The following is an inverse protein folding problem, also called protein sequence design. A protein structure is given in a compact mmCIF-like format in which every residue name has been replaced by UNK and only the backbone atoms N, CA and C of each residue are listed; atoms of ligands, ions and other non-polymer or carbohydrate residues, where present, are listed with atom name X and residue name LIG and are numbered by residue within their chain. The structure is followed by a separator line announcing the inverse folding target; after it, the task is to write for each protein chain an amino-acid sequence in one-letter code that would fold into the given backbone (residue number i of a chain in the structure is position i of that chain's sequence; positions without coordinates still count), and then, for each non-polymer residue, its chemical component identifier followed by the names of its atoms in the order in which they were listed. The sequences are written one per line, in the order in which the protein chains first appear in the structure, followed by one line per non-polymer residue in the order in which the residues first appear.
data_IF_788488712240
#
_entry.id   IF_788488712240
#
_cell.length_a   1.000
_cell.length_b   1.000
_cell.length_c   1.000
_cell.angle_alpha   90.00
_cell.angle_beta   90.00
_cell.angle_gamma   90.00
#
_symmetry.space_group_name_H-M   'P 1'
#
loop_
_entity.id
_entity.type
_entity.pdbx_description
1 polymer ?
#
# COMPACT_ATOMS: atom_id res chain seq x y z
N UNK A 1 42.56 -0.97 27.15
CA UNK A 1 41.33 -1.91 26.47
C UNK A 1 39.88 -2.04 26.11
N UNK A 2 39.26 -0.61 27.22
CA UNK A 2 38.40 -0.55 27.23
C UNK A 2 36.90 0.36 26.00
N UNK A 3 38.43 1.33 25.95
CA UNK A 3 38.19 2.41 25.02
C UNK A 3 37.61 1.76 23.39
N UNK A 4 37.84 0.55 22.89
CA UNK A 4 37.57 0.04 21.59
C UNK A 4 36.20 -0.64 22.14
N UNK A 5 35.65 -0.48 22.99
CA UNK A 5 34.42 -1.68 23.46
C UNK A 5 33.18 -0.56 22.64
N UNK A 6 33.38 0.48 23.88
CA UNK A 6 32.38 0.93 23.69
C UNK A 6 31.77 1.72 22.47
N UNK A 7 32.24 1.95 21.06
CA UNK A 7 32.08 1.78 20.28
C UNK A 7 31.02 0.48 19.37
N UNK A 8 31.79 -0.29 19.61
CA UNK A 8 31.43 -1.66 19.22
C UNK A 8 29.70 -2.27 19.61
N UNK A 9 29.50 -1.57 20.79
CA UNK A 9 28.24 -1.83 21.52
C UNK A 9 27.57 -0.91 21.09
N UNK A 10 27.80 0.56 20.90
CA UNK A 10 26.91 1.66 20.06
C UNK A 10 26.44 1.25 19.24
N UNK A 11 27.48 0.35 17.91
CA UNK A 11 27.18 -0.07 16.42
C UNK A 11 26.23 -1.66 16.70
N UNK A 12 26.16 -2.17 17.56
CA UNK A 12 25.70 -3.62 17.93
C UNK A 12 24.18 -2.72 18.60
N UNK A 13 24.22 -1.76 19.07
CA UNK A 13 22.89 -1.54 19.32
C UNK A 13 21.64 -0.63 18.25
N UNK A 14 22.40 -0.11 17.61
CA UNK A 14 22.38 0.65 15.92
C UNK A 14 22.04 -0.29 14.99
N UNK A 15 22.99 -1.48 14.52
CA UNK A 15 22.28 -2.43 14.35
C UNK A 15 21.06 -3.32 14.43
N UNK A 16 20.90 -3.31 15.76
CA UNK A 16 19.74 -3.78 16.54
C UNK A 16 18.76 -2.86 16.24
N UNK A 17 18.78 -1.83 16.40
CA UNK A 17 17.63 -0.91 15.88
C UNK A 17 17.51 -0.86 14.52
N UNK A 18 17.76 -0.92 13.61
CA UNK A 18 18.00 -0.93 12.13
C UNK A 18 17.31 -2.25 11.74
N UNK A 19 17.40 -3.80 12.61
CA UNK A 19 16.99 -5.19 12.10
C UNK A 19 15.82 -4.71 12.77
N UNK A 20 15.35 -4.52 14.10
CA UNK A 20 13.99 -4.14 14.45
C UNK A 20 12.97 -3.53 13.67
N UNK A 21 13.29 -2.36 12.72
CA UNK A 21 12.97 -1.45 12.25
C UNK A 21 12.25 -2.15 11.02
N UNK A 22 13.60 -3.24 10.61
CA UNK A 22 13.49 -3.95 9.07
C UNK A 22 12.54 -5.01 9.38
N UNK A 23 12.33 -5.79 10.41
CA UNK A 23 11.84 -6.78 11.16
C UNK A 23 10.02 -6.15 11.27
N UNK A 24 9.76 -5.22 12.05
CA UNK A 24 8.77 -4.31 11.62
C UNK A 24 8.01 -3.85 10.97
N UNK A 25 9.03 -3.23 9.92
CA UNK A 25 8.23 -2.94 8.12
C UNK A 25 8.23 -4.62 7.91
N UNK A 26 8.66 -5.35 8.05
CA UNK A 26 8.14 -7.03 7.69
C UNK A 26 6.93 -7.46 7.78
N UNK A 27 6.70 -6.95 9.03
CA UNK A 27 5.04 -6.70 9.68
C UNK A 27 4.13 -6.04 9.65
N UNK A 28 4.76 -5.02 9.29
CA UNK A 28 3.53 -4.19 8.85
C UNK A 28 3.02 -4.54 6.94
N UNK A 29 4.37 -5.63 6.54
CA UNK A 29 3.66 -6.28 5.05
C UNK A 29 3.01 -7.44 5.23
N UNK A 30 3.07 -7.80 6.02
CA UNK A 30 2.68 -9.85 6.22
C UNK A 30 0.96 -9.40 7.24
N UNK A 31 -0.32 -9.39 6.08
CA UNK A 31 -0.76 -10.41 6.14
C UNK A 31 -2.30 -10.44 6.84
N UNK A 32 -2.73 -9.70 6.66
CA UNK A 32 -4.04 -10.13 7.20
C UNK A 32 -4.80 -11.63 6.01
N UNK A 33 -4.38 -13.15 6.39
CA UNK A 33 -4.54 -14.32 6.00
C UNK A 33 -4.11 -14.08 4.67
N UNK A 34 -3.02 -13.97 4.59
CA UNK A 34 -2.19 -14.11 2.99
C UNK A 34 -2.54 -12.93 2.23
N UNK A 35 -2.96 -11.58 2.59
CA UNK A 35 -3.24 -10.36 1.83
C UNK A 35 -2.29 -9.57 1.67
N UNK A 36 -1.63 -8.92 1.37
CA UNK A 36 -0.58 -7.67 0.83
C UNK A 36 -1.06 -6.53 1.23
N UNK A 37 -0.90 -6.05 2.00
CA UNK A 37 -1.17 -4.06 2.49
C UNK A 37 -1.28 -3.45 1.26
N UNK A 38 -1.60 -2.78 1.06
CA UNK A 38 -1.44 -1.22 0.33
C UNK A 38 -1.95 -0.10 0.55
N UNK A 39 -2.79 -0.14 1.32
CA UNK A 39 -3.26 1.80 2.60
C UNK A 39 -1.92 1.93 3.16
N UNK A 40 -1.87 2.95 3.32
CA UNK A 40 -0.99 3.41 4.59
C UNK A 40 -2.32 3.54 5.62
N UNK A 41 -2.06 4.25 6.84
CA UNK A 41 -2.66 3.57 8.33
C UNK A 41 -3.65 4.73 7.99
N UNK A 42 -4.89 4.43 8.48
CA UNK A 42 -5.94 5.26 8.00
C UNK A 42 -6.13 6.64 9.24
N UNK A 43 -5.78 7.53 8.65
CA UNK A 43 -6.16 8.84 9.20
C UNK A 43 -7.67 8.47 9.87
N UNK A 44 -8.03 8.71 11.44
CA UNK A 44 -9.15 8.93 11.90
C UNK A 44 -10.06 9.95 11.33
N UNK A 45 -9.69 10.60 10.39
CA UNK A 45 -10.55 11.78 9.46
C UNK A 45 -10.39 11.99 8.50
N UNK A 46 -12.23 11.72 7.67
CA UNK A 46 -12.11 11.71 5.91
C UNK A 46 -12.90 10.50 5.57
N UNK A 47 -13.39 10.17 4.49
CA UNK A 47 -14.28 9.31 3.89
C UNK A 47 -13.50 8.29 3.77
N UNK A 48 -12.30 8.12 4.41
CA UNK A 48 -11.42 6.83 4.33
C UNK A 48 -10.92 6.45 5.95
N UNK A 49 -11.80 6.86 7.07
CA UNK A 49 -11.37 6.57 8.02
C UNK A 49 -11.67 4.83 8.57
N UNK A 50 -10.80 4.36 9.19
CA UNK A 50 -11.33 3.35 9.80
C UNK A 50 -10.88 1.87 8.66
N UNK A 51 -10.79 2.41 6.91
CA UNK A 51 -10.61 1.60 6.16
C UNK A 51 -8.96 1.14 5.91
N UNK A 52 -8.84 -0.01 5.58
CA UNK A 52 -7.68 -0.99 5.33
C UNK A 52 -8.27 -1.53 4.18
N UNK A 53 -6.88 -1.11 2.74
CA UNK A 53 -7.16 -1.79 1.86
C UNK A 53 -5.92 -2.52 1.74
N UNK A 54 -5.71 -3.98 1.01
CA UNK A 54 -5.22 -5.06 1.20
C UNK A 54 -5.30 -5.70 -0.75
N UNK A 55 -4.60 -6.19 -1.34
CA UNK A 55 -4.71 -7.00 -2.37
C UNK A 55 -3.85 -8.57 -2.25
N UNK A 56 -4.81 -9.71 -3.26
CA UNK A 56 -3.93 -10.55 -3.79
C UNK A 56 -3.89 -10.64 -5.55
N UNK A 57 -3.60 -11.84 -5.55
CA UNK A 57 -3.14 -12.29 -7.17
C UNK A 57 -4.71 -11.85 -8.08
N UNK A 58 -6.07 -11.77 -7.43
CA UNK A 58 -7.33 -12.00 -8.50
C UNK A 58 -7.85 -10.73 -7.58
N UNK A 59 -7.93 -10.28 -6.51
CA UNK A 59 -8.88 -9.66 -5.50
C UNK A 59 -7.97 -8.22 -5.31
N UNK A 60 -8.83 -7.02 -5.36
CA UNK A 60 -8.52 -5.44 -3.90
C UNK A 60 -9.85 -5.78 -3.40
N UNK A 61 -9.24 -5.77 -1.80
CA UNK A 61 -10.09 -5.83 -0.70
C UNK A 61 -10.17 -4.67 0.23
N UNK A 62 -11.57 -4.00 0.92
CA UNK A 62 -12.11 -2.93 0.94
C UNK A 62 -11.97 -3.66 2.31
N UNK A 63 -11.28 -3.71 3.54
CA UNK A 63 -11.47 -3.81 4.89
C UNK A 63 -11.98 -3.14 5.57
N UNK A 64 -13.28 -2.96 6.70
CA UNK A 64 -13.57 -1.73 7.69
C UNK A 64 -13.94 -2.74 8.11
N UNK A 65 -13.56 -2.86 9.63
CA UNK A 65 -14.43 -3.46 10.61
C UNK A 65 -14.84 -5.18 10.26
N UNK A 66 -15.93 -5.35 10.60
CA UNK A 66 -16.08 -6.66 10.18
C UNK A 66 -16.34 -6.35 8.98
N UNK A 67 -16.56 -5.63 7.81
CA UNK A 67 -17.48 -5.68 6.59
C UNK A 67 -15.86 -5.79 5.80
N UNK A 68 -15.99 -6.69 4.61
CA UNK A 68 -14.79 -6.96 3.72
C UNK A 68 -15.60 -6.60 2.42
N UNK A 69 -15.50 -5.59 1.00
CA UNK A 69 -15.77 -5.69 -0.35
C UNK A 69 -14.52 -5.95 -0.85
N UNK A 70 -14.85 -7.26 -1.95
CA UNK A 70 -14.31 -7.84 -2.97
C UNK A 70 -14.14 -6.93 -4.11
N UNK A 71 -13.11 -6.62 -4.81
CA UNK A 71 -13.34 -5.98 -6.38
C UNK A 71 -12.44 -7.04 -7.18
N UNK A 72 -12.76 -7.61 -8.17
CA UNK A 72 -11.93 -8.25 -9.00
C UNK A 72 -10.83 -7.49 -9.68
N UNK A 73 -9.84 -8.00 -9.88
CA UNK A 73 -8.39 -7.11 -10.18
C UNK A 73 -8.64 -7.42 -11.92
N UNK A 74 -9.12 -8.18 -12.98
CA UNK A 74 -9.82 -7.83 -14.04
C UNK A 74 -11.17 -7.09 -14.40
N UNK A 75 -11.63 -6.56 -13.86
CA UNK A 75 -12.99 -5.68 -13.78
C UNK A 75 -12.37 -4.23 -13.59
N UNK A 76 -11.10 -4.21 -12.55
CA UNK A 76 -10.21 -2.40 -12.84
C UNK A 76 -9.90 -1.97 -13.99
N UNK A 77 -10.66 -0.83 -14.35
CA UNK A 77 -10.10 -0.38 -15.62
C UNK A 77 -9.58 0.84 -15.96
N UNK A 78 -9.51 1.72 -14.60
CA UNK A 78 -8.85 2.34 -14.26
C UNK A 78 -8.15 2.79 -12.70
N UNK A 79 -6.66 2.89 -12.74
CA UNK A 79 -6.34 3.35 -11.32
C UNK A 79 -4.88 4.32 -11.80
N UNK A 80 -5.12 5.37 -10.52
CA UNK A 80 -4.06 6.45 -10.26
C UNK A 80 -4.14 7.70 -9.81
N UNK A 81 -3.28 8.40 -9.38
CA UNK A 81 -3.75 10.08 -8.50
C UNK A 81 -4.51 10.57 -8.81
N UNK A 82 -5.40 10.92 -7.52
CA UNK A 82 -6.87 11.96 -7.72
C UNK A 82 -5.68 13.19 -7.47
N UNK A 83 -7.21 14.30 -8.01
CA UNK A 83 -6.30 15.64 -7.60
C UNK A 83 -6.43 15.77 -5.87
N UNK A 84 -6.81 15.49 -5.31
CA UNK A 84 -6.67 15.91 -4.09
C UNK A 84 -5.72 14.82 -3.01
N UNK A 85 -5.00 16.32 -2.08
CA UNK A 85 -3.92 16.02 -1.26
C UNK A 85 -4.02 16.12 0.13
N UNK A 86 -3.66 15.01 0.99
CA UNK A 86 -3.99 15.89 2.60
C UNK A 86 -2.55 14.77 3.10
N UNK A 87 -2.22 15.99 4.06
CA UNK A 87 -1.18 15.64 4.88
C UNK A 87 0.34 14.97 3.65
N UNK A 88 0.86 15.52 3.12
CA UNK A 88 1.35 15.41 1.76
C UNK A 88 0.84 14.02 1.04
N UNK A 89 0.08 13.20 1.28
CA UNK A 89 -0.38 11.67 0.74
C UNK A 89 -1.46 12.08 -0.36
N UNK A 90 -1.14 11.89 -1.59
CA UNK A 90 -2.05 11.75 -3.05
C UNK A 90 -2.94 10.93 -2.45
N UNK A 91 -4.31 11.11 -2.74
CA UNK A 91 -5.80 10.01 -2.43
C UNK A 91 -5.31 9.38 -4.21
N UNK A 92 -5.58 7.82 -4.01
CA UNK A 92 -5.15 6.95 -5.24
C UNK A 92 -7.13 6.46 -5.63
N UNK A 93 -7.19 6.66 -6.51
CA UNK A 93 -8.63 6.43 -7.19
C UNK A 93 -8.63 5.34 -8.64
N UNK A 94 -9.40 4.13 -7.43
CA UNK A 94 -9.79 2.77 -8.71
C UNK A 94 -10.92 3.22 -9.11
N UNK A 95 -11.04 2.82 -10.81
CA UNK A 95 -12.28 3.16 -11.05
C UNK A 95 -12.48 1.08 -11.51
N UNK A 96 -13.72 0.67 -11.31
CA UNK A 96 -13.48 -0.85 -11.82
C UNK A 96 -15.23 -0.95 -12.73
N UNK A 97 -15.34 -1.97 -13.38
CA UNK A 97 -16.72 -2.44 -14.05
C UNK A 97 -17.23 -3.41 -13.09
N UNK A 98 -18.81 -3.03 -12.83
CA UNK A 98 -19.47 -3.99 -11.79
C UNK A 98 -20.91 -3.72 -12.83
N UNK A 99 -21.11 -4.77 -13.58
CA UNK A 99 -22.02 -5.39 -14.61
C UNK A 99 -21.60 -4.37 -15.70
N UNK A 100 -22.72 -3.29 -15.92
CA UNK A 100 -23.07 -2.30 -16.91
C UNK A 100 -22.56 -1.12 -16.65
N UNK A 101 -22.20 -0.98 -15.16
CA UNK A 101 -22.13 0.44 -14.44
C UNK A 101 -20.10 0.21 -13.87
N UNK A 102 -20.16 1.67 -14.10
CA UNK A 102 -18.46 1.80 -13.35
C UNK A 102 -18.89 2.58 -12.22
N UNK A 103 -18.25 1.51 -10.92
CA UNK A 103 -17.72 2.36 -9.71
C UNK A 103 -16.96 2.67 -9.23
N UNK A 104 -16.40 3.57 -8.58
CA UNK A 104 -15.41 4.10 -7.94
C UNK A 104 -14.95 3.92 -6.71
N UNK A 105 -13.95 3.83 -5.84
CA UNK A 105 -13.51 3.26 -4.62
C UNK A 105 -11.85 4.12 -4.57
N UNK A 106 -11.45 4.88 -3.44
CA UNK A 106 -10.39 5.72 -3.23
C UNK A 106 -9.71 5.12 -1.86
N UNK A 107 -8.57 5.66 -2.14
CA UNK A 107 -7.44 5.26 -0.75
C UNK A 107 -6.37 5.90 -0.70
N UNK A 108 -5.38 5.91 0.25
CA UNK A 108 -4.72 6.54 0.46
C UNK A 108 -3.40 5.42 0.11
N UNK A 109 -2.36 5.47 -0.52
CA UNK A 109 -1.16 4.33 -0.79
C UNK A 109 -0.48 4.58 0.59
N UNK A 110 0.56 3.51 0.52
CA UNK A 110 1.21 3.67 1.83
C UNK A 110 3.12 3.51 0.90
N UNK A 111 3.00 4.54 0.74
CA UNK A 111 4.35 5.11 -0.62
C UNK A 111 5.52 5.59 0.92
N UNK A 112 5.54 4.25 1.76
CA UNK A 112 7.19 4.59 2.23
C UNK A 112 8.39 3.31 1.63
N UNK A 113 9.64 3.94 1.23
CA UNK A 113 10.57 3.28 0.82
C UNK A 113 10.48 1.72 0.48
N UNK A 114 10.00 1.42 1.94
CA UNK A 114 9.93 -0.13 2.56
C UNK A 114 8.47 -1.19 1.33
N UNK A 115 7.81 -0.58 1.26
CA UNK A 115 6.64 -0.92 0.83
C UNK A 115 6.40 -1.07 -0.75
N UNK A 116 6.76 -2.15 -1.35
CA UNK A 116 6.70 -2.60 -2.79
C UNK A 116 5.56 -3.41 -2.70
N UNK A 117 4.39 -3.41 -1.88
CA UNK A 117 3.16 -3.80 -2.33
C UNK A 117 2.33 -3.22 -3.04
N UNK A 118 2.34 -1.98 -3.09
CA UNK A 118 1.81 -0.57 -4.21
C UNK A 118 2.02 -0.88 -5.69
N UNK A 119 2.96 -0.75 -5.75
CA UNK A 119 4.11 -1.43 -7.21
C UNK A 119 3.79 -2.83 -8.03
N UNK A 120 3.84 -3.59 -6.90
CA UNK A 120 3.73 -5.10 -7.52
C UNK A 120 1.63 -5.09 -7.80
N UNK A 121 0.97 -4.17 -6.91
CA UNK A 121 -0.28 -4.63 -7.15
C UNK A 121 -0.81 -3.34 -8.35
N UNK A 122 0.20 -2.39 -8.58
CA UNK A 122 -0.23 -1.94 -9.94
C UNK A 122 -0.31 -2.57 -11.28
N UNK A 123 1.09 -3.73 -11.03
CA UNK A 123 1.31 -4.65 -11.91
C UNK A 123 0.79 -5.83 -12.02
N UNK A 124 -0.29 -6.07 -10.91
CA UNK A 124 -1.04 -7.17 -10.61
C UNK A 124 -2.23 -6.67 -11.45
N UNK A 125 -2.79 -5.53 -11.07
CA UNK A 125 -4.21 -4.74 -12.23
C UNK A 125 -3.94 -5.40 -13.51
N UNK A 126 -2.15 -4.51 -13.98
CA UNK A 126 -1.94 -4.68 -15.69
C UNK A 126 -1.97 -6.34 -16.48
N UNK A 127 -1.71 -6.86 -15.44
CA UNK A 127 -1.71 -8.86 -15.38
C UNK A 127 -2.79 -9.32 -15.87
N UNK A 128 -3.84 -8.69 -14.93
CA UNK A 128 -5.29 -9.20 -14.72
C UNK A 128 -5.80 -8.27 -15.86
N UNK A 129 -5.49 -7.66 -16.10
CA UNK A 129 -6.31 -6.41 -17.34
C UNK A 129 -5.06 -5.95 -17.56
N UNK A 130 -4.68 -6.00 -19.42
CA UNK A 130 -3.72 -5.43 -20.05
C UNK A 130 -4.33 -4.15 -20.39
N UNK A 131 -5.64 -4.09 -20.85
CA UNK A 131 -6.03 -2.67 -20.75
C UNK A 131 -6.36 -1.31 -19.81
N UNK A 132 -5.89 -1.93 -18.69
CA UNK A 132 -6.28 -1.37 -17.54
C UNK A 132 -4.98 -0.05 -18.08
N UNK A 133 -6.15 1.31 -17.79
CA UNK A 133 -5.13 2.10 -17.61
C UNK A 133 -4.65 2.62 -16.19
N UNK A 134 -3.26 2.38 -15.98
CA UNK A 134 -2.76 2.35 -14.97
C UNK A 134 -1.87 3.53 -15.11
N UNK A 135 -1.67 4.63 -14.47
CA UNK A 135 -0.98 5.93 -13.86
C UNK A 135 -0.05 5.87 -13.34
N UNK A 136 1.04 5.20 -13.49
CA UNK A 136 2.13 5.49 -12.58
C UNK A 136 2.25 6.72 -12.10
N UNK A 137 2.98 6.96 -10.59
CA UNK A 137 3.27 8.36 -10.85
C UNK A 137 4.81 8.61 -11.55
N UNK A 138 4.85 9.73 -12.52
CA UNK A 138 6.57 9.73 -11.80
C UNK A 138 7.16 9.94 -10.97
N UNK A 139 7.94 8.70 -10.71
CA UNK A 139 8.85 8.91 -9.45
C UNK A 139 10.04 10.22 -10.00
N UNK A 140 9.98 10.94 -8.88
CA UNK A 140 11.05 12.06 -9.78
C UNK A 140 12.45 11.49 -10.62
N UNK A 141 12.68 11.78 -11.48
CA UNK A 141 13.90 12.55 -11.54
C UNK A 141 14.50 13.09 -10.34
N UNK A 142 15.31 12.38 -9.64
CA UNK A 142 16.46 13.82 -8.99
C UNK A 142 17.42 12.91 -9.05
#
# INVERSE_FOLDING_TARGET
MISVALPLIALFILLRFVVRRIRQAKRLISDHNGMKKISANPSNFGGNAGKTWFYDDQFLYEVKNNATRKIALATIIKIGPGNTEINSRRVWIVIYRDGANEKQVQFYNNLTLWNHNFTAFLAAIKRANPDAVVKERAILNL
#
